data_IF_088106762295
#
_entry.id   IF_088106762295
#
_cell.length_a   1.000
_cell.length_b   1.000
_cell.length_c   1.000
_cell.angle_alpha   90.00
_cell.angle_beta   90.00
_cell.angle_gamma   90.00
#
_symmetry.space_group_name_H-M   'P 1'
#
loop_
_entity.id
_entity.type
_entity.pdbx_description
1 polymer ?
#
# COMPACT_ATOMS: atom_id res chain seq x y z
N UNK A 1 45.39 73.22 28.26
CA UNK A 1 43.99 73.35 27.94
C UNK A 1 43.62 71.98 27.78
N UNK A 2 42.59 71.19 28.60
CA UNK A 2 42.44 70.03 28.12
C UNK A 2 41.08 69.84 28.75
N UNK A 3 39.83 69.23 27.92
CA UNK A 3 38.33 69.26 28.12
C UNK A 3 38.66 68.01 28.40
N UNK A 4 37.65 68.06 29.57
CA UNK A 4 37.25 66.79 30.54
C UNK A 4 35.98 66.05 29.14
N UNK A 5 36.52 64.85 29.32
CA UNK A 5 35.18 63.74 28.72
C UNK A 5 34.13 63.24 30.05
N UNK A 6 32.74 63.52 30.19
CA UNK A 6 31.63 63.04 30.61
C UNK A 6 31.95 61.97 30.74
N UNK A 7 31.72 60.45 31.82
CA UNK A 7 31.53 59.21 32.08
C UNK A 7 29.69 59.04 31.82
N UNK A 8 29.39 58.41 30.76
CA UNK A 8 27.99 58.38 30.77
C UNK A 8 27.72 56.42 31.21
N UNK A 9 26.91 56.39 32.41
CA UNK A 9 26.70 55.36 32.78
C UNK A 9 25.98 54.41 32.45
N UNK A 10 26.44 53.01 31.94
CA UNK A 10 24.90 52.40 31.12
C UNK A 10 23.95 51.63 32.23
N UNK A 11 22.84 51.77 32.02
CA UNK A 11 22.37 51.04 32.99
C UNK A 11 21.84 50.15 32.57
N UNK A 12 22.31 48.71 32.78
CA UNK A 12 22.11 47.18 32.39
C UNK A 12 20.08 46.92 32.24
N UNK A 13 19.45 46.47 31.75
CA UNK A 13 18.02 46.46 32.45
C UNK A 13 18.28 44.82 31.89
N UNK A 14 17.98 44.36 33.31
CA UNK A 14 17.49 42.68 33.16
C UNK A 14 16.20 42.50 33.07
N UNK A 15 16.18 42.13 31.65
CA UNK A 15 14.69 41.52 31.00
C UNK A 15 14.67 39.69 32.02
N UNK A 16 14.18 39.20 32.75
CA UNK A 16 13.46 38.50 32.92
C UNK A 16 12.28 38.21 32.04
N UNK A 17 12.65 36.79 31.33
CA UNK A 17 11.96 36.21 30.43
C UNK A 17 10.84 35.30 31.75
N UNK A 18 10.14 35.32 31.43
CA UNK A 18 9.13 34.55 32.10
C UNK A 18 8.28 33.51 30.81
N UNK A 19 8.96 32.51 30.73
CA UNK A 19 8.66 31.13 30.28
C UNK A 19 7.18 30.67 31.12
N UNK A 20 5.70 31.16 30.36
CA UNK A 20 5.02 30.98 30.65
C UNK A 20 4.99 29.09 30.08
N UNK A 21 4.60 28.35 30.64
CA UNK A 21 4.05 26.73 30.42
C UNK A 21 3.10 27.16 30.31
N UNK A 22 3.01 26.97 28.95
CA UNK A 22 1.40 26.37 28.28
C UNK A 22 1.18 24.94 28.85
N UNK A 23 0.79 24.62 29.69
CA UNK A 23 0.33 23.56 30.04
C UNK A 23 -0.80 23.21 29.05
N UNK A 24 -0.86 22.64 28.07
CA UNK A 24 -2.14 22.47 27.21
C UNK A 24 -2.63 21.57 27.59
N UNK A 25 -3.88 21.51 28.43
CA UNK A 25 -4.84 20.15 28.84
C UNK A 25 -5.11 19.66 27.36
N UNK A 26 -4.23 18.45 26.74
CA UNK A 26 -4.72 17.87 25.99
C UNK A 26 -5.87 16.84 26.61
N UNK A 27 -7.20 17.38 25.78
CA UNK A 27 -8.51 16.61 26.26
C UNK A 27 -8.51 15.75 25.94
N UNK A 28 -8.89 14.78 27.00
CA UNK A 28 -8.50 13.22 26.84
C UNK A 28 -9.28 12.44 25.87
N UNK A 29 -8.81 11.96 24.88
CA UNK A 29 -9.68 12.07 24.04
C UNK A 29 -10.74 10.84 24.42
N UNK A 30 -11.72 10.37 23.25
CA UNK A 30 -12.88 9.37 24.39
C UNK A 30 -12.39 8.38 24.87
N UNK A 31 -12.77 8.55 26.19
CA UNK A 31 -12.65 6.93 26.74
C UNK A 31 -12.48 5.74 26.43
N UNK A 32 -13.73 5.56 25.49
CA UNK A 32 -13.97 4.96 24.62
C UNK A 32 -13.41 3.72 23.37
N UNK A 33 -11.95 4.77 22.97
CA UNK A 33 -11.54 4.26 21.62
C UNK A 33 -9.99 3.18 22.24
N UNK A 34 -9.64 2.28 20.89
CA UNK A 34 -8.45 1.48 21.40
C UNK A 34 -7.33 2.35 21.67
N UNK A 35 -6.60 2.14 22.25
CA UNK A 35 -4.88 2.79 22.11
C UNK A 35 -4.82 2.31 21.10
N UNK A 36 -3.61 2.77 19.92
CA UNK A 36 -2.77 2.34 19.19
C UNK A 36 -1.25 2.85 18.95
N UNK A 37 -0.88 1.84 19.12
CA UNK A 37 0.75 1.94 18.80
C UNK A 37 1.32 1.10 17.80
N UNK A 38 2.76 1.67 17.40
CA UNK A 38 3.66 0.92 16.45
C UNK A 38 3.68 2.28 15.36
N UNK A 39 4.98 1.49 14.70
CA UNK A 39 5.37 2.36 13.55
C UNK A 39 4.21 2.03 11.95
N UNK A 40 4.26 3.24 11.14
CA UNK A 40 3.55 2.90 9.90
C UNK A 40 4.72 1.51 9.32
N UNK A 41 3.55 0.58 8.47
CA UNK A 41 4.19 -0.51 7.65
C UNK A 41 4.54 -1.22 8.89
N UNK A 42 4.62 -1.21 10.30
CA UNK A 42 4.67 -2.20 11.25
C UNK A 42 3.18 -2.48 12.31
N UNK A 43 3.19 -3.73 12.14
CA UNK A 43 2.14 -4.77 13.01
C UNK A 43 1.45 -3.81 14.11
N UNK A 44 0.33 -3.15 14.05
CA UNK A 44 0.11 -2.26 15.52
C UNK A 44 -0.20 -2.92 16.36
N UNK A 45 -0.13 -2.61 17.39
CA UNK A 45 -0.14 -3.15 19.19
C UNK A 45 -1.30 -2.64 19.31
N UNK A 46 -2.53 -3.21 18.97
CA UNK A 46 -4.11 -2.40 19.73
C UNK A 46 -4.45 -2.65 21.25
N UNK A 47 -4.76 -2.36 22.32
CA UNK A 47 -4.83 -2.13 23.85
C UNK A 47 -6.23 -1.81 23.41
N UNK A 48 -7.54 -2.50 24.04
CA UNK A 48 -8.64 -2.13 24.15
C UNK A 48 -9.23 -1.94 25.40
N UNK A 49 -9.81 -0.51 25.60
CA UNK A 49 -10.48 -0.43 26.64
C UNK A 49 -11.57 -1.34 27.29
N UNK A 50 -11.17 -0.92 28.46
CA UNK A 50 -12.02 -1.61 29.12
C UNK A 50 -13.80 -0.66 29.18
N UNK A 51 -14.36 -0.71 28.54
CA UNK A 51 -15.47 0.10 28.34
C UNK A 51 -16.43 -0.45 26.95
N UNK A 52 -17.73 -0.52 27.29
CA UNK A 52 -18.69 -0.49 25.55
C UNK A 52 -18.39 -0.06 24.60
N UNK A 53 -17.78 -0.56 23.40
CA UNK A 53 -18.12 -0.17 22.06
C UNK A 53 -18.60 1.18 21.76
N UNK A 54 -18.23 2.54 20.99
CA UNK A 54 -19.35 3.27 20.73
C UNK A 54 -20.11 3.00 20.07
N UNK A 55 -21.59 3.02 20.32
CA UNK A 55 -22.86 3.07 19.67
C UNK A 55 -22.74 3.46 17.94
N UNK A 56 -21.97 4.54 17.62
CA UNK A 56 -21.46 4.86 16.21
C UNK A 56 -20.30 4.56 15.78
N UNK A 57 -20.02 4.74 14.32
CA UNK A 57 -18.34 3.96 14.00
C UNK A 57 -17.46 6.01 14.56
N UNK A 58 -16.85 5.68 14.96
CA UNK A 58 -15.40 6.38 14.99
C UNK A 58 -14.18 6.12 14.09
N UNK A 59 -13.99 7.22 13.76
CA UNK A 59 -12.40 7.36 12.73
C UNK A 59 -11.40 8.11 13.60
N UNK A 60 -10.76 7.80 13.32
CA UNK A 60 -9.56 8.79 14.22
C UNK A 60 -7.86 8.55 13.09
N UNK A 61 -7.58 9.45 12.83
CA UNK A 61 -6.45 9.80 12.50
C UNK A 61 -5.30 9.29 13.07
N UNK A 62 -4.48 8.65 13.18
CA UNK A 62 -3.68 8.35 14.47
C UNK A 62 -1.69 8.64 14.13
N UNK A 63 -1.46 8.58 12.68
CA UNK A 63 -0.83 9.17 12.29
C UNK A 63 -1.22 9.84 10.72
N UNK A 64 -0.94 11.28 10.66
CA UNK A 64 -1.36 12.24 9.33
C UNK A 64 0.08 11.46 8.50
N UNK A 65 -0.43 11.14 7.30
CA UNK A 65 0.43 11.13 6.02
C UNK A 65 0.93 12.08 5.11
N UNK A 66 2.35 11.81 4.13
CA UNK A 66 2.96 12.73 3.41
C UNK A 66 2.74 13.25 1.56
N UNK A 67 2.07 11.67 1.79
CA UNK A 67 1.97 11.27 0.47
C UNK A 67 0.38 12.36 -0.13
N UNK A 68 0.18 11.53 -1.67
CA UNK A 68 -0.99 11.76 -2.22
C UNK A 68 -2.44 11.64 -1.65
N UNK A 69 -3.34 12.51 -1.32
CA UNK A 69 -4.95 12.48 -0.81
C UNK A 69 -5.56 11.33 -1.96
N UNK A 70 -6.24 10.07 -1.12
CA UNK A 70 -6.67 9.14 -1.80
C UNK A 70 -8.15 9.70 -2.22
N UNK A 71 -9.37 9.08 -3.00
CA UNK A 71 -10.42 9.83 -3.72
C UNK A 71 -11.20 8.55 -3.95
N UNK A 72 -12.67 9.38 -4.63
CA UNK A 72 -13.35 8.12 -4.48
C UNK A 72 -13.15 7.75 -6.01
N UNK A 73 -13.12 6.20 -6.23
CA UNK A 73 -13.42 6.00 -7.96
C UNK A 73 -11.69 4.95 -7.57
N UNK A 74 -10.53 5.24 -7.07
CA UNK A 74 -9.68 4.90 -6.18
C UNK A 74 -9.81 3.27 -6.03
N UNK A 75 -8.83 2.76 -6.49
CA UNK A 75 -8.29 1.17 -5.58
C UNK A 75 -7.45 2.07 -4.75
N UNK A 76 -7.57 1.49 -3.00
CA UNK A 76 -6.92 1.70 -2.12
C UNK A 76 -5.90 0.58 -1.73
N UNK A 77 -4.59 0.82 -1.74
CA UNK A 77 -3.28 -0.02 -1.18
C UNK A 77 -3.50 -0.17 0.55
N UNK A 78 -3.61 -0.88 1.07
CA UNK A 78 -3.34 -0.85 2.61
C UNK A 78 -3.29 -2.18 3.29
N UNK A 79 -2.35 -1.55 4.15
CA UNK A 79 -2.50 -2.82 5.89
C UNK A 79 -3.54 -2.22 6.03
N UNK A 80 -4.24 -3.48 7.08
CA UNK A 80 -5.25 -3.73 8.11
C UNK A 80 -4.83 -4.66 8.79
N UNK A 81 -5.15 -4.38 10.14
CA UNK A 81 -5.25 -5.78 11.18
C UNK A 81 -6.81 -5.02 11.77
N UNK A 82 -7.39 -6.12 11.52
CA UNK A 82 -9.54 -5.99 11.62
C UNK A 82 -9.38 -6.90 13.00
N UNK A 83 -10.05 -6.87 14.21
CA UNK A 83 -10.22 -7.01 15.25
C UNK A 83 -12.12 -7.13 15.57
N UNK A 84 -12.53 -8.49 16.44
CA UNK A 84 -13.56 -7.83 17.30
C UNK A 84 -13.07 -6.84 18.74
N UNK A 85 -14.03 -6.15 18.61
CA UNK A 85 -14.55 -5.52 20.45
C UNK A 85 -14.30 -6.29 21.52
N UNK A 86 -15.20 -6.79 21.17
CA UNK A 86 -15.88 -7.92 22.59
C UNK A 86 -15.21 -8.78 23.06
N UNK A 87 -13.69 -9.75 21.63
CA UNK A 87 -12.82 -10.52 22.51
C UNK A 87 -11.36 -10.13 22.10
N UNK A 88 -11.51 -9.20 21.07
CA UNK A 88 -10.50 -8.82 20.60
C UNK A 88 -9.44 -9.74 19.44
N UNK A 89 -10.40 -10.83 19.55
CA UNK A 89 -10.23 -11.93 18.62
C UNK A 89 -10.01 -11.47 17.00
N UNK A 90 -8.70 -11.48 16.46
CA UNK A 90 -8.46 -11.04 14.96
C UNK A 90 -9.24 -11.64 13.95
N UNK A 91 -9.63 -11.02 13.53
CA UNK A 91 -10.49 -11.38 11.94
C UNK A 91 -9.59 -11.46 10.32
N UNK A 92 -8.79 -10.15 10.48
CA UNK A 92 -7.83 -10.00 9.33
C UNK A 92 -6.82 -9.50 9.73
N UNK A 93 -5.57 -9.63 8.99
CA UNK A 93 -4.35 -9.15 9.72
C UNK A 93 -3.20 -10.02 8.46
N UNK A 94 -3.11 -8.54 7.40
CA UNK A 94 -2.17 -8.45 6.30
C UNK A 94 -0.93 -8.38 6.72
N UNK A 95 -0.41 -7.92 8.59
CA UNK A 95 0.86 -7.95 8.24
C UNK A 95 1.30 -9.63 8.51
N UNK A 96 0.75 -9.96 9.12
CA UNK A 96 0.87 -11.74 9.31
C UNK A 96 1.04 -12.32 8.07
N UNK A 97 0.16 -11.62 7.36
CA UNK A 97 -0.37 -12.08 5.42
C UNK A 97 0.65 -11.91 4.71
N UNK A 98 2.01 -11.16 5.14
CA UNK A 98 2.73 -10.51 4.15
C UNK A 98 2.02 -9.62 3.24
N UNK A 99 0.72 -9.38 2.87
CA UNK A 99 0.37 -9.26 2.13
C UNK A 99 -0.75 -8.33 2.10
N UNK A 100 -0.69 -7.02 1.80
CA UNK A 100 -1.40 -5.63 1.68
C UNK A 100 -2.77 -5.89 0.95
N UNK A 101 -4.01 -5.26 1.66
CA UNK A 101 -5.29 -5.67 0.87
C UNK A 101 -5.56 -4.32 -0.30
N UNK A 102 -6.32 -4.92 -1.15
CA UNK A 102 -6.86 -3.98 -1.69
C UNK A 102 -8.77 -3.36 -2.52
N UNK A 103 -8.98 -2.56 -2.09
CA UNK A 103 -10.46 -2.24 -2.50
C UNK A 103 -10.72 -1.01 -3.10
N UNK A 104 -11.84 -0.99 -4.48
CA UNK A 104 -12.10 -0.02 -5.16
C UNK A 104 -13.04 0.98 -4.05
N UNK A 105 -12.85 2.14 -3.66
CA UNK A 105 -13.12 3.29 -2.93
C UNK A 105 -14.98 4.01 -3.65
N UNK A 106 -15.96 3.11 -3.93
CA UNK A 106 -16.71 3.41 -4.24
C UNK A 106 -17.99 3.05 -3.86
N UNK A 107 -18.06 2.71 -2.70
CA UNK A 107 -19.41 2.36 -1.39
C UNK A 107 -20.28 0.82 -1.77
N UNK A 108 -19.46 0.18 -2.84
CA UNK A 108 -19.66 -0.70 -3.05
C UNK A 108 -19.37 -2.28 -2.58
N UNK A 109 -17.81 -2.10 -2.94
CA UNK A 109 -17.12 -3.03 -2.83
C UNK A 109 -16.43 -3.59 -1.51
N UNK A 110 -16.62 -1.86 -0.67
CA UNK A 110 -16.28 -2.27 0.66
C UNK A 110 -17.31 -1.79 1.49
N UNK A 111 -17.16 -2.12 2.98
CA UNK A 111 -17.83 -1.11 3.71
C UNK A 111 -18.53 -0.08 4.02
N UNK A 112 -19.26 0.70 4.26
CA UNK A 112 -19.68 2.32 3.87
C UNK A 112 -18.72 2.68 4.89
N UNK A 113 -18.43 2.28 6.22
CA UNK A 113 -17.29 3.51 6.79
C UNK A 113 -16.60 2.74 6.91
N UNK A 114 -15.47 2.46 5.94
CA UNK A 114 -14.18 1.79 5.34
C UNK A 114 -13.78 3.07 4.15
N UNK A 115 -14.98 3.05 3.08
CA UNK A 115 -15.03 4.02 2.40
C UNK A 115 -14.62 5.59 2.76
N UNK A 116 -15.76 6.13 3.90
CA UNK A 116 -15.41 7.09 4.50
C UNK A 116 -14.45 7.14 5.25
N UNK A 117 -13.61 6.39 6.17
CA UNK A 117 -12.95 6.11 6.85
C UNK A 117 -11.26 6.17 5.77
N UNK A 118 -11.58 5.50 4.57
CA UNK A 118 -9.66 6.00 3.57
C UNK A 118 -10.12 6.76 2.74
N UNK A 119 -11.18 7.32 2.11
CA UNK A 119 -11.39 8.67 1.17
C UNK A 119 -10.53 9.63 1.72
N UNK A 120 -10.33 10.73 1.52
CA UNK A 120 -8.99 11.96 1.62
C UNK A 120 -8.11 11.33 2.85
N UNK A 121 -7.43 10.49 3.10
CA UNK A 121 -6.29 10.29 3.40
C UNK A 121 -5.08 10.75 2.58
N UNK A 122 -4.40 11.23 3.46
CA UNK A 122 -2.75 11.02 2.65
C UNK A 122 -2.40 9.63 2.76
N UNK A 123 -1.62 9.12 1.60
CA UNK A 123 -0.63 8.31 1.64
C UNK A 123 0.42 7.87 2.80
N UNK A 124 0.64 6.79 3.50
CA UNK A 124 0.82 7.12 4.72
C UNK A 124 0.89 7.52 6.05
N UNK A 125 -0.77 7.57 5.57
CA UNK A 125 -1.65 7.88 6.99
C UNK A 125 -1.73 6.56 7.86
N UNK A 126 -1.84 6.30 9.15
CA UNK A 126 -2.32 5.62 9.82
C UNK A 126 -3.70 5.45 10.23
N UNK A 127 -4.57 5.57 10.26
CA UNK A 127 -6.05 5.42 10.47
C UNK A 127 -6.67 4.42 11.33
N UNK A 128 -7.47 4.80 12.40
CA UNK A 128 -7.99 3.86 13.38
C UNK A 128 -9.56 4.14 13.21
N UNK A 129 -10.34 2.85 12.63
CA UNK A 129 -12.26 3.08 12.77
C UNK A 129 -12.35 2.21 13.52
N UNK A 130 -12.96 2.35 14.32
CA UNK A 130 -14.21 1.46 15.19
C UNK A 130 -15.26 1.85 14.52
N UNK A 131 -16.41 0.63 14.30
CA UNK A 131 -17.78 0.70 13.66
C UNK A 131 -18.53 -0.53 14.47
N UNK A 132 -20.13 -0.38 14.85
CA UNK A 132 -20.99 -1.56 14.59
C UNK A 132 -20.39 -2.07 13.49
N UNK A 133 -20.70 -3.85 13.38
CA UNK A 133 -20.70 -4.83 12.42
C UNK A 133 -22.08 -4.31 10.99
N UNK A 134 -23.10 -4.10 11.77
CA UNK A 134 -24.22 -3.44 10.57
C UNK A 134 -24.14 -1.99 9.77
N UNK A 135 -22.79 -1.40 10.15
CA UNK A 135 -22.48 -0.29 9.79
C UNK A 135 -21.67 -0.39 8.75
N UNK A 136 -20.93 -1.37 8.63
CA UNK A 136 -19.64 -2.02 8.14
C UNK A 136 -20.26 -2.89 6.29
N UNK A 137 -21.28 -4.63 7.42
CA UNK A 137 -21.46 -5.54 6.70
C UNK A 137 -22.83 -5.20 6.52
N UNK A 138 -24.10 -4.45 6.94
CA UNK A 138 -25.35 -4.58 6.43
C UNK A 138 -26.20 -5.27 8.08
N UNK A 139 -27.32 -5.13 7.33
CA UNK A 139 -27.64 -6.00 8.94
C UNK A 139 -27.77 -7.40 9.02
N UNK A 140 -26.97 -8.48 8.19
CA UNK A 140 -27.01 -9.48 8.21
C UNK A 140 -25.47 -9.87 8.27
N UNK A 141 -24.76 -8.80 9.05
CA UNK A 141 -23.43 -9.49 9.02
C UNK A 141 -22.64 -9.78 8.05
N UNK A 142 -21.08 -9.81 7.84
CA UNK A 142 -20.53 -10.90 7.01
C UNK A 142 -20.08 -12.05 7.47
N UNK A 143 -20.82 -12.88 6.80
CA UNK A 143 -20.15 -14.60 6.61
C UNK A 143 -18.76 -14.11 5.61
N UNK A 144 -17.40 -14.67 6.29
CA UNK A 144 -17.22 -15.80 6.90
C UNK A 144 -16.67 -15.88 8.34
N UNK A 145 -16.67 -14.65 8.87
CA UNK A 145 -15.73 -14.58 9.83
C UNK A 145 -16.52 -14.67 10.87
N UNK A 146 -17.70 -15.54 11.57
CA UNK A 146 -18.40 -15.10 12.95
C UNK A 146 -18.83 -14.10 13.34
N UNK A 147 -18.82 -13.00 12.66
CA UNK A 147 -19.52 -11.70 12.99
C UNK A 147 -20.94 -11.37 12.57
N UNK A 148 -21.00 -11.36 13.75
CA UNK A 148 -22.95 -10.64 14.49
C UNK A 148 -22.97 -9.27 14.11
N UNK A 149 -23.97 -9.36 13.60
CA UNK A 149 -24.71 -7.54 14.13
C UNK A 149 -24.57 -6.47 15.18
N UNK A 150 -24.49 -7.69 15.83
CA UNK A 150 -24.49 -6.63 17.61
C UNK A 150 -22.55 -6.15 18.21
N UNK A 151 -21.68 -7.27 17.16
CA UNK A 151 -20.83 -7.04 17.09
C UNK A 151 -20.22 -5.33 16.95
N UNK A 152 -18.70 -5.14 17.77
CA UNK A 152 -17.99 -4.49 16.77
C UNK A 152 -16.92 -4.67 16.31
N UNK A 153 -16.46 -3.62 15.60
CA UNK A 153 -14.85 -3.92 14.56
C UNK A 153 -14.33 -3.00 14.84
N UNK A 154 -13.17 -3.46 15.37
CA UNK A 154 -11.83 -2.53 15.55
C UNK A 154 -11.04 -2.32 14.03
N UNK A 155 -10.61 -1.73 13.05
CA UNK A 155 -9.62 -1.58 12.13
C UNK A 155 -8.67 -0.62 12.46
N UNK A 156 -7.40 -0.95 12.05
CA UNK A 156 -5.97 -0.17 12.13
C UNK A 156 -5.71 -0.33 10.72
N UNK A 157 -6.07 0.84 9.76
CA UNK A 157 -5.67 0.79 8.61
C UNK A 157 -3.74 1.38 8.41
N UNK A 158 -3.06 0.99 7.09
CA UNK A 158 -1.91 1.81 7.02
C UNK A 158 -2.39 2.43 5.58
N UNK A 159 -2.70 3.23 5.31
CA UNK A 159 -3.24 3.41 3.75
C UNK A 159 -1.62 3.84 3.41
N UNK A 160 -1.17 3.07 2.40
CA UNK A 160 -0.37 2.83 1.24
C UNK A 160 -0.21 4.06 0.33
N UNK A 161 -1.87 4.07 -0.12
CA UNK A 161 -1.90 5.12 -1.27
C UNK A 161 -3.21 4.65 -2.16
N UNK A 162 -3.89 5.31 -2.88
CA UNK A 162 -4.75 5.54 -3.59
C UNK A 162 -4.52 5.48 -4.90
N UNK A 163 -5.04 4.97 -5.74
CA UNK A 163 -4.24 4.84 -7.77
C UNK A 163 -5.20 4.49 -8.60
N UNK A 164 -5.06 4.67 -9.64
CA UNK A 164 -6.38 4.50 -10.58
C UNK A 164 -6.02 3.40 -10.94
N UNK A 165 -7.51 3.03 -11.43
CA UNK A 165 -7.81 1.68 -11.78
C UNK A 165 -6.71 0.99 -13.06
N UNK A 166 -6.58 1.87 -14.28
CA UNK A 166 -5.80 1.85 -14.77
C UNK A 166 -4.72 2.48 -14.72
N UNK A 167 -4.05 2.66 -14.08
CA UNK A 167 -3.01 3.76 -13.69
C UNK A 167 -1.70 2.87 -14.17
N UNK A 168 -0.85 3.42 -14.84
CA UNK A 168 0.32 2.72 -15.79
C UNK A 168 1.73 3.84 -15.24
N UNK A 169 2.42 3.04 -15.58
CA UNK A 169 4.02 4.00 -15.69
C UNK A 169 4.08 4.93 -17.47
N UNK A 170 3.82 6.00 -16.81
CA UNK A 170 3.98 6.83 -18.10
C UNK A 170 5.36 6.50 -18.77
N UNK A 171 5.30 6.64 -20.57
CA UNK A 171 6.17 6.16 -21.58
C UNK A 171 5.75 4.95 -21.96
N UNK A 172 6.14 5.52 -23.79
CA UNK A 172 5.59 3.95 -24.59
C UNK A 172 6.94 3.42 -24.48
N UNK A 173 6.48 1.69 -24.71
CA UNK A 173 7.51 1.06 -25.28
C UNK A 173 8.04 1.13 -26.61
N UNK A 174 9.53 1.99 -26.08
CA UNK A 174 10.03 2.42 -27.45
C UNK A 174 11.42 1.32 -26.54
N UNK A 175 11.52 0.27 -26.60
CA UNK A 175 12.73 -0.57 -25.90
C UNK A 175 13.81 -0.18 -27.03
N UNK A 176 13.84 0.90 -27.14
CA UNK A 176 15.42 1.37 -28.41
C UNK A 176 16.58 0.35 -27.47
N UNK A 177 16.39 -0.04 -28.10
CA UNK A 177 17.60 -1.51 -27.33
C UNK A 177 17.63 -2.81 -28.15
N UNK A 178 18.12 -2.88 -29.13
CA UNK A 178 18.45 -4.06 -29.78
C UNK A 178 17.13 -4.90 -30.66
N UNK A 179 16.37 -4.88 -31.73
CA UNK A 179 15.77 -5.26 -32.71
C UNK A 179 15.31 -7.31 -32.49
N UNK A 180 15.95 -7.13 -31.40
CA UNK A 180 16.10 -8.88 -31.12
C UNK A 180 15.67 -9.02 -29.80
N UNK A 181 14.96 -8.38 -28.97
CA UNK A 181 14.75 -8.96 -27.71
C UNK A 181 12.95 -9.61 -27.60
N UNK A 182 13.21 -10.33 -27.56
CA UNK A 182 11.90 -11.12 -27.00
C UNK A 182 11.71 -11.16 -25.56
N UNK A 183 10.22 -11.20 -25.56
CA UNK A 183 8.97 -10.78 -26.09
C UNK A 183 9.02 -9.40 -26.56
N UNK A 184 8.26 -8.92 -27.46
CA UNK A 184 8.24 -7.82 -28.00
C UNK A 184 6.89 -7.41 -27.13
N UNK A 185 7.14 -5.76 -26.59
CA UNK A 185 6.04 -5.70 -25.42
C UNK A 185 5.56 -4.34 -26.02
N UNK A 186 4.09 -3.88 -25.98
CA UNK A 186 3.04 -2.81 -26.72
C UNK A 186 2.28 -2.97 -25.90
N UNK A 187 2.57 -1.16 -25.35
CA UNK A 187 1.54 -0.86 -24.02
C UNK A 187 0.73 0.60 -24.96
N UNK A 188 -0.65 0.06 -24.49
CA UNK A 188 -1.40 1.33 -24.80
C UNK A 188 -2.00 2.11 -23.15
N UNK A 189 -2.33 3.35 -23.53
CA UNK A 189 -2.63 3.48 -22.36
C UNK A 189 -3.89 3.09 -21.78
N UNK A 190 -3.96 2.54 -20.20
CA UNK A 190 -4.79 2.42 -19.98
C UNK A 190 -5.32 1.09 -20.14
N UNK A 191 -4.47 0.43 -20.94
CA UNK A 191 -5.07 -1.19 -21.04
C UNK A 191 -3.65 -2.02 -20.96
N UNK A 192 -4.19 -3.20 -20.77
CA UNK A 192 -3.41 -4.12 -20.41
C UNK A 192 -2.41 -4.30 -22.07
N UNK A 193 -0.92 -4.60 -21.34
CA UNK A 193 0.44 -4.92 -22.30
C UNK A 193 -0.08 -6.15 -23.16
N UNK A 194 0.18 -5.95 -24.56
CA UNK A 194 0.45 -6.58 -25.13
C UNK A 194 1.68 -7.63 -26.05
N UNK A 195 2.11 -8.74 -25.25
CA UNK A 195 3.27 -9.02 -25.62
C UNK A 195 3.41 -10.47 -27.06
N UNK A 196 4.27 -10.40 -27.67
CA UNK A 196 4.13 -10.30 -29.25
C UNK A 196 5.82 -10.83 -29.52
N UNK A 197 6.10 -11.72 -31.10
CA UNK A 197 7.53 -11.85 -30.92
C UNK A 197 8.01 -13.03 -30.09
N UNK A 198 7.40 -13.75 -29.62
CA UNK A 198 8.06 -14.56 -28.16
C UNK A 198 9.62 -15.43 -28.36
N UNK A 199 10.22 -15.75 -29.70
CA UNK A 199 11.18 -16.21 -30.00
C UNK A 199 11.05 -17.78 -28.92
N UNK A 200 12.43 -17.75 -28.98
CA UNK A 200 12.64 -18.75 -27.96
C UNK A 200 12.06 -18.91 -26.62
N UNK A 201 12.07 -20.22 -26.21
CA UNK A 201 11.76 -19.89 -24.47
C UNK A 201 12.76 -19.73 -23.71
N UNK A 202 12.90 -18.68 -22.36
CA UNK A 202 13.83 -18.25 -21.92
C UNK A 202 14.85 -19.68 -21.29
N UNK A 203 16.04 -20.04 -21.18
CA UNK A 203 16.57 -20.91 -20.33
C UNK A 203 17.04 -19.91 -18.73
N UNK A 204 17.01 -18.99 -19.20
CA UNK A 204 17.77 -17.83 -17.80
C UNK A 204 16.75 -17.01 -17.48
N UNK A 205 16.50 -16.95 -16.32
CA UNK A 205 16.43 -15.86 -15.60
C UNK A 205 16.77 -14.17 -16.34
N UNK A 206 15.78 -13.61 -16.78
CA UNK A 206 15.83 -11.85 -16.90
C UNK A 206 15.43 -11.00 -16.56
N UNK A 207 15.44 -9.68 -16.39
CA UNK A 207 14.93 -8.57 -15.98
C UNK A 207 15.17 -6.99 -17.25
N UNK A 208 14.22 -6.46 -17.79
CA UNK A 208 14.76 -5.96 -18.79
C UNK A 208 13.91 -4.87 -18.25
N UNK A 209 15.09 -3.68 -18.02
CA UNK A 209 13.71 -2.11 -17.72
C UNK A 209 13.19 -1.46 -19.55
N UNK A 210 12.32 -1.77 -19.80
CA UNK A 210 11.47 -1.17 -20.78
C UNK A 210 11.49 0.54 -20.62
N UNK A 211 11.00 1.02 -19.62
CA UNK A 211 11.34 2.63 -18.91
C UNK A 211 11.79 3.03 -17.62
N UNK A 212 12.91 3.58 -17.69
CA UNK A 212 13.29 3.71 -16.36
C UNK A 212 12.39 4.13 -15.41
N UNK A 213 12.21 4.29 -14.44
CA UNK A 213 11.86 5.39 -13.60
C UNK A 213 12.60 5.93 -12.40
N UNK A 214 12.02 7.49 -12.09
CA UNK A 214 12.85 8.36 -11.60
C UNK A 214 13.21 8.32 -10.09
N UNK A 215 11.96 7.85 -9.34
CA UNK A 215 11.54 7.86 -8.13
C UNK A 215 12.44 6.84 -7.25
N UNK A 216 12.12 6.75 -5.96
CA UNK A 216 12.97 6.17 -5.11
C UNK A 216 13.24 4.53 -5.64
N UNK A 217 14.55 3.60 -5.12
CA UNK A 217 14.69 2.46 -5.08
C UNK A 217 13.95 1.54 -4.35
N UNK A 218 13.84 0.80 -4.93
CA UNK A 218 12.69 -0.45 -4.18
C UNK A 218 13.56 -1.18 -3.11
N UNK A 219 13.55 -1.51 -1.93
CA UNK A 219 14.20 -2.11 -1.21
C UNK A 219 13.30 -3.36 -0.70
N UNK A 220 14.58 -4.35 -0.02
CA UNK A 220 13.51 -5.41 0.73
C UNK A 220 12.92 -4.67 1.99
N UNK A 221 11.87 -5.53 2.21
CA UNK A 221 10.36 -5.18 3.27
C UNK A 221 10.20 -4.18 2.44
N UNK A 222 9.98 -3.32 1.81
CA UNK A 222 9.04 -2.01 1.47
C UNK A 222 7.51 -2.82 0.40
N UNK A 223 6.55 -2.53 1.24
CA UNK A 223 5.48 -2.50 0.39
C UNK A 223 5.70 -1.73 -0.91
N UNK A 224 5.80 -2.16 -1.86
CA UNK A 224 5.19 -2.02 -3.52
C UNK A 224 4.26 -2.06 -3.82
N UNK A 225 3.78 -0.93 -4.73
CA UNK A 225 2.56 -1.07 -5.40
C UNK A 225 2.95 -1.34 -6.95
N UNK A 226 1.89 -1.87 -7.53
CA UNK A 226 2.44 -2.72 -9.07
C UNK A 226 1.03 -2.55 -9.89
N UNK A 227 0.95 -2.49 -10.73
CA UNK A 227 0.28 -2.50 -12.25
C UNK A 227 0.86 -3.85 -13.24
N UNK A 228 0.31 -4.75 -13.17
CA UNK A 228 1.00 -5.80 -14.00
C UNK A 228 0.19 -6.26 -14.99
N UNK A 229 0.81 -7.44 -15.69
CA UNK A 229 0.34 -8.86 -16.50
C UNK A 229 1.12 -9.75 -16.41
N UNK A 230 1.10 -11.08 -16.22
CA UNK A 230 1.51 -11.83 -16.30
C UNK A 230 0.68 -12.90 -17.46
N UNK A 231 1.21 -13.84 -18.38
CA UNK A 231 1.84 -14.34 -20.34
C UNK A 231 2.18 -15.31 -19.73
N UNK A 232 1.70 -16.86 -19.86
CA UNK A 232 2.71 -17.71 -20.36
C UNK A 232 3.05 -18.20 -21.51
N UNK A 233 4.72 -18.03 -21.70
CA UNK A 233 5.24 -17.96 -22.99
C UNK A 233 4.47 -18.94 -24.15
N UNK A 234 4.64 -17.61 -24.99
CA UNK A 234 4.04 -17.71 -26.47
C UNK A 234 2.72 -18.36 -26.36
N UNK A 235 1.78 -18.01 -25.20
CA UNK A 235 0.02 -17.85 -25.09
C UNK A 235 -0.44 -16.42 -25.28
N UNK A 236 -1.25 -16.32 -26.04
CA UNK A 236 -2.05 -15.01 -25.77
C UNK A 236 -3.26 -14.79 -24.64
N UNK A 237 -3.36 -13.87 -24.10
CA UNK A 237 -3.57 -13.79 -22.84
C UNK A 237 -2.69 -14.12 -21.61
N UNK A 238 -3.20 -13.28 -20.59
CA UNK A 238 -2.73 -13.03 -19.47
C UNK A 238 -3.37 -14.66 -18.55
N UNK A 239 -2.28 -14.77 -18.36
CA UNK A 239 -2.99 -16.25 -16.77
C UNK A 239 -3.42 -15.08 -15.08
N UNK A 240 -2.45 -13.74 -15.35
CA UNK A 240 -2.68 -13.28 -14.28
C UNK A 240 -2.37 -11.97 -14.48
N UNK A 241 -3.63 -11.51 -14.01
CA UNK A 241 -3.05 -9.38 -14.82
C UNK A 241 -4.24 -8.48 -13.80
N UNK A 242 -3.64 -7.14 -13.42
CA UNK A 242 -4.33 -5.95 -12.10
C UNK A 242 -5.29 -5.63 -13.19
N UNK A 243 -5.01 -5.69 -14.56
CA UNK A 243 -6.10 -4.75 -15.57
C UNK A 243 -7.21 -5.68 -15.74
N UNK A 244 -7.33 -6.87 -15.44
CA UNK A 244 -8.17 -7.63 -15.18
C UNK A 244 -9.13 -7.79 -14.28
N UNK A 245 -8.65 -6.75 -12.93
CA UNK A 245 -9.33 -6.93 -11.39
C UNK A 245 -9.65 -5.63 -11.27
N UNK A 246 -9.59 -5.10 -9.88
CA UNK A 246 -10.27 -3.41 -9.51
C UNK A 246 -8.67 -2.71 -10.05
N UNK A 247 -7.87 -3.31 -10.15
CA UNK A 247 -6.39 -2.28 -10.99
C UNK A 247 -5.18 -2.57 -9.57
N UNK A 248 -4.65 -1.47 -9.61
CA UNK A 248 -2.66 -1.89 -9.06
C UNK A 248 -3.11 -2.27 -7.61
N UNK A 249 -2.00 -3.47 -7.14
CA UNK A 249 -2.05 -4.21 -6.40
C UNK A 249 -0.76 -4.42 -5.36
N UNK A 250 -0.72 -4.07 -3.98
CA UNK A 250 0.10 -4.38 -3.29
C UNK A 250 1.01 -5.25 -2.74
N UNK A 251 2.51 -5.93 -2.70
CA UNK A 251 3.07 -6.61 -2.12
C UNK A 251 4.11 -6.54 -1.71
N UNK A 252 4.30 -6.89 -0.56
CA UNK A 252 5.69 -6.90 0.06
C UNK A 252 6.63 -7.67 -0.61
N UNK A 253 8.03 -6.89 -0.43
CA UNK A 253 9.29 -7.03 -1.84
C UNK A 253 10.11 -8.01 -0.29
N UNK A 254 9.70 -9.22 -0.60
CA UNK A 254 10.49 -10.04 0.33
C UNK A 254 10.71 -11.67 -0.47
N UNK A 255 11.83 -11.83 -0.04
CA UNK A 255 12.35 -13.10 -0.65
C UNK A 255 11.13 -14.67 -0.59
N UNK A 256 10.97 -15.20 -1.78
CA UNK A 256 10.04 -15.97 -1.45
C UNK A 256 8.44 -15.59 -1.23
N UNK A 257 8.26 -14.58 -0.95
CA UNK A 257 6.82 -14.05 -0.96
C UNK A 257 5.76 -14.01 -1.77
N UNK A 258 6.76 -14.03 -3.23
CA UNK A 258 6.00 -12.97 -4.40
C UNK A 258 5.83 -14.09 -5.61
N UNK A 259 5.75 -13.56 -6.88
CA UNK A 259 5.67 -14.21 -8.02
C UNK A 259 7.28 -14.71 -8.76
N UNK A 260 7.39 -16.04 -9.19
CA UNK A 260 8.49 -16.11 -9.71
C UNK A 260 9.08 -15.09 -10.32
N UNK A 261 10.78 -15.16 -9.81
CA UNK A 261 11.87 -13.95 -10.32
C UNK A 261 11.01 -12.52 -10.28
N UNK A 262 9.82 -12.18 -9.07
CA UNK A 262 9.41 -10.94 -9.02
C UNK A 262 10.72 -10.13 -7.99
N UNK A 263 10.99 -11.09 -6.40
CA UNK A 263 12.09 -10.38 -5.53
C UNK A 263 13.66 -10.30 -6.61
N UNK A 264 13.82 -10.78 -7.63
CA UNK A 264 15.13 -10.87 -8.19
C UNK A 264 15.07 -9.55 -9.15
N UNK A 265 14.09 -9.80 -9.92
CA UNK A 265 14.07 -8.67 -10.73
C UNK A 265 13.11 -7.31 -10.46
N UNK A 266 12.66 -7.15 -9.20
CA UNK A 266 12.55 -5.73 -8.99
C UNK A 266 13.07 -4.94 -8.09
N UNK A 267 13.96 -6.10 -7.01
CA UNK A 267 14.44 -4.93 -6.11
C UNK A 267 15.93 -4.35 -6.99
N UNK A 268 16.00 -3.09 -6.16
CA UNK A 268 16.96 -2.36 -6.63
C UNK A 268 15.97 -1.40 -7.73
N UNK A 269 15.51 -1.36 -8.66
CA UNK A 269 14.49 -0.70 -9.44
C UNK A 269 13.96 0.67 -9.10
N UNK A 270 13.69 1.24 -9.56
CA UNK A 270 13.27 2.43 -9.32
C UNK A 270 11.58 3.06 -9.68
N UNK A 271 10.81 3.49 -8.70
CA UNK A 271 9.35 3.99 -8.45
C UNK A 271 9.21 4.44 -10.38
N UNK A 272 8.41 4.08 -10.63
CA UNK A 272 8.23 4.75 -12.13
C UNK A 272 8.63 3.95 -13.09
N UNK A 273 9.00 2.98 -12.70
CA UNK A 273 9.60 1.60 -13.45
C UNK A 273 8.85 0.93 -14.29
N UNK A 274 8.96 0.91 -15.60
CA UNK A 274 8.68 -0.34 -16.42
C UNK A 274 9.61 -1.32 -16.78
N UNK A 275 8.91 -2.85 -16.10
CA UNK A 275 10.18 -3.80 -16.26
C UNK A 275 8.92 -4.75 -16.67
N UNK A 276 10.23 -5.62 -17.99
CA UNK A 276 9.80 -6.88 -18.31
C UNK A 276 10.81 -8.18 -17.84
N UNK A 277 9.89 -9.00 -16.57
CA UNK A 277 10.71 -10.20 -16.53
C UNK A 277 10.11 -11.21 -17.35
N UNK A 278 11.36 -12.47 -17.61
CA UNK A 278 11.07 -13.55 -18.10
C UNK A 278 11.79 -14.37 -17.66
N UNK A 279 11.41 -15.64 -17.13
CA UNK A 279 11.17 -16.22 -16.15
C UNK A 279 10.89 -18.08 -16.78
N UNK A 280 12.51 -18.35 -16.45
CA UNK A 280 12.50 -20.00 -17.33
C UNK A 280 11.59 -20.97 -16.55
N UNK A 281 11.23 -22.26 -17.10
CA UNK A 281 10.25 -23.06 -16.82
C UNK A 281 11.17 -23.53 -15.20
N UNK A 282 10.74 -24.50 -13.94
CA UNK A 282 11.22 -24.29 -12.96
C UNK A 282 12.27 -23.06 -12.42
N UNK A 283 11.68 -21.84 -12.24
CA UNK A 283 12.52 -21.16 -11.85
C UNK A 283 12.18 -20.92 -10.44
N UNK A 284 13.02 -20.74 -9.53
CA UNK A 284 12.48 -20.54 -8.28
C UNK A 284 10.90 -20.16 -7.95
N UNK A 285 10.32 -21.34 -7.74
CA UNK A 285 8.63 -21.36 -6.84
C UNK A 285 8.93 -20.23 -6.15
N UNK A 286 8.22 -19.22 -6.78
CA UNK A 286 7.36 -18.33 -5.94
C UNK A 286 6.09 -18.68 -5.28
N UNK A 287 5.62 -17.61 -4.57
CA UNK A 287 4.12 -17.45 -3.50
C UNK A 287 3.07 -17.94 -4.21
N UNK A 288 2.86 -19.48 -3.92
CA UNK A 288 1.83 -19.87 -4.58
C UNK A 288 0.17 -19.88 -3.39
N UNK A 289 0.21 -18.83 -2.74
CA UNK A 289 -0.99 -18.30 -2.35
C UNK A 289 -1.88 -18.29 -3.30
N UNK A 290 -3.10 -19.16 -3.29
CA UNK A 290 -4.50 -19.72 -3.81
C UNK A 290 -5.74 -18.89 -3.90
N UNK A 291 -5.05 -18.15 -2.93
CA UNK A 291 -6.07 -16.84 -2.32
C UNK A 291 -6.44 -15.76 -3.38
N UNK A 292 -6.96 -15.96 -4.59
CA UNK A 292 -6.86 -14.77 -5.51
C UNK A 292 -6.54 -14.72 -7.00
N UNK A 293 -6.34 -16.01 -6.90
CA UNK A 293 -5.52 -16.43 -8.25
C UNK A 293 -4.20 -16.19 -9.14
N UNK A 294 -3.35 -15.56 -7.96
CA UNK A 294 -2.36 -15.62 -8.18
C UNK A 294 -0.99 -16.43 -8.75
N UNK A 295 -1.64 -17.44 -9.04
CA UNK A 295 -0.76 -18.56 -9.00
C UNK A 295 -0.05 -18.23 -11.04
N UNK A 296 1.18 -18.39 -10.91
CA UNK A 296 1.96 -18.95 -11.83
C UNK A 296 1.52 -20.26 -12.55
N UNK A 297 2.21 -20.54 -13.96
CA UNK A 297 1.90 -21.89 -14.91
C UNK A 297 2.68 -22.59 -13.88
N UNK A 298 2.60 -24.03 -13.23
CA UNK A 298 3.48 -24.71 -12.57
C UNK A 298 4.56 -24.92 -13.90
N UNK A 299 5.99 -25.42 -13.96
CA UNK A 299 7.03 -25.68 -14.31
C UNK A 299 6.65 -25.32 -15.83
N UNK A 300 6.32 -23.83 -16.30
CA UNK A 300 6.11 -23.15 -17.81
C UNK A 300 7.00 -21.85 -17.28
N UNK A 301 7.73 -21.57 -19.02
CA UNK A 301 8.17 -20.41 -18.91
C UNK A 301 7.06 -19.21 -18.74
N UNK A 302 7.32 -17.80 -18.48
CA UNK A 302 6.49 -16.82 -18.25
C UNK A 302 6.94 -15.62 -18.56
N UNK A 303 6.27 -14.15 -18.90
CA UNK A 303 7.11 -13.47 -18.78
C UNK A 303 6.07 -12.23 -18.08
N UNK A 304 6.22 -11.21 -17.17
CA UNK A 304 5.59 -10.31 -16.72
C UNK A 304 5.86 -8.94 -17.13
N UNK A 305 4.98 -8.05 -17.49
CA UNK A 305 5.03 -6.91 -17.81
C UNK A 305 4.73 -5.61 -16.01
N UNK A 306 5.61 -5.39 -15.68
CA UNK A 306 5.22 -4.78 -14.39
C UNK A 306 5.58 -3.52 -14.48
N UNK A 307 4.86 -2.89 -13.68
CA UNK A 307 4.51 -0.72 -13.65
C UNK A 307 4.86 -0.83 -12.46
N UNK A 308 5.89 -0.17 -11.80
CA UNK A 308 6.32 0.38 -10.34
C UNK A 308 5.89 1.29 -9.91
N UNK A 309 4.27 1.81 -9.44
CA UNK A 309 3.67 2.57 -8.98
C UNK A 309 4.04 3.08 -7.70
N UNK A 310 4.46 2.88 -7.06
CA UNK A 310 4.57 3.36 -5.54
C UNK A 310 5.70 2.29 -4.86
N UNK A 311 6.14 2.51 -3.34
CA UNK A 311 7.11 1.86 -2.42
C UNK A 311 6.91 2.64 -1.24
N UNK A 312 6.78 2.42 -0.25
CA UNK A 312 6.74 2.51 1.18
C UNK A 312 7.23 1.56 2.04
#
# INVERSE_FOLDING_TARGET
MIPRTPHRLARAALLLATAALVSGCADPGPKNIPTVSGEFGKRPTVVMPKLPAPKQARMTVLKEGDGPVTRKGQVIVTDVDMRLWESGKPLMDTYRLEQPTTAVLDGKHVARTWDQSLIGRKAGSRVLLVSPATHGFGPNGMAPAQVKPSDHMVLVFDVIGGYDPKQQVSGGSSASGAASAHPAVSVRPGQEPVLSDWGPAPKKFAARTLVAGTGPELKPGQRMVVQFSGVEWGKKGSFNSTYRRSGPNGFLLKDRALLPGWYEGLTGRRVGSRVLLTVPAGHRPGFTHTDGGLAAPKNRPVAYVVDILDAR
#
